data_IF_481137290945
#
_entry.id   IF_481137290945
#
_cell.length_a   1.000
_cell.length_b   1.000
_cell.length_c   1.000
_cell.angle_alpha   90.00
_cell.angle_beta   90.00
_cell.angle_gamma   90.00
#
_symmetry.space_group_name_H-M   'P 1'
#
loop_
_entity.id
_entity.type
_entity.pdbx_description
1 polymer ?
#
# COMPACT_ATOMS: atom_id res chain seq x y z
N UNK A 1 14.89 1.70 -45.07
CA UNK A 1 13.48 2.37 -44.99
C UNK A 1 13.15 2.96 -43.57
N UNK A 2 13.62 4.57 -43.24
CA UNK A 2 13.06 4.98 -42.78
C UNK A 2 11.96 5.80 -42.67
N UNK A 3 10.88 4.95 -42.34
CA UNK A 3 9.51 4.86 -41.84
C UNK A 3 8.74 6.60 -40.87
N UNK A 4 8.22 7.43 -41.72
CA UNK A 4 7.93 8.90 -41.36
C UNK A 4 7.41 8.54 -39.81
N UNK A 5 8.64 8.73 -38.78
CA UNK A 5 8.38 9.16 -37.29
C UNK A 5 7.63 10.75 -36.92
N UNK A 6 7.13 11.20 -38.02
CA UNK A 6 6.90 12.85 -38.03
C UNK A 6 5.21 12.11 -37.54
N UNK A 7 4.68 12.65 -36.29
CA UNK A 7 3.60 12.81 -35.67
C UNK A 7 3.64 11.87 -34.28
N UNK A 8 4.46 10.40 -33.80
CA UNK A 8 4.50 10.01 -33.14
C UNK A 8 4.80 10.80 -31.84
N UNK A 9 4.13 10.26 -30.34
CA UNK A 9 4.52 10.75 -29.49
C UNK A 9 5.34 10.10 -28.49
N UNK A 10 5.98 10.61 -28.10
CA UNK A 10 7.23 10.22 -26.46
C UNK A 10 6.36 9.34 -25.31
N UNK A 11 7.01 8.06 -24.97
CA UNK A 11 6.36 7.80 -24.03
C UNK A 11 6.12 8.96 -22.67
N UNK A 12 7.15 9.95 -23.10
CA UNK A 12 6.64 11.20 -22.03
C UNK A 12 5.66 12.13 -22.02
N UNK A 13 5.27 11.89 -23.52
CA UNK A 13 4.11 12.36 -24.06
C UNK A 13 2.81 11.77 -23.69
N UNK A 14 2.89 10.12 -24.06
CA UNK A 14 1.73 9.10 -23.10
C UNK A 14 1.28 9.31 -22.09
N UNK A 15 2.32 9.17 -21.36
CA UNK A 15 2.30 9.14 -19.67
C UNK A 15 1.29 10.47 -19.64
N UNK A 16 1.80 11.77 -19.99
CA UNK A 16 0.77 12.78 -19.31
C UNK A 16 -0.40 12.46 -19.64
N UNK A 17 -0.68 12.23 -21.11
CA UNK A 17 -1.90 12.39 -22.04
C UNK A 17 -2.82 11.21 -21.05
N UNK A 18 -2.49 10.60 -20.79
CA UNK A 18 -2.97 8.83 -20.25
C UNK A 18 -3.34 9.13 -18.85
N UNK A 19 -2.56 9.38 -18.00
CA UNK A 19 -2.20 9.14 -16.53
C UNK A 19 -1.28 7.92 -15.97
N UNK A 20 -0.72 7.27 -17.09
CA UNK A 20 -0.21 6.37 -16.50
C UNK A 20 1.24 6.83 -16.47
N UNK A 21 2.04 6.05 -15.46
CA UNK A 21 3.43 6.92 -15.61
C UNK A 21 4.39 5.68 -16.77
N UNK A 22 5.95 6.64 -16.43
CA UNK A 22 6.43 5.75 -17.80
C UNK A 22 7.13 4.24 -17.55
N UNK A 23 7.05 4.25 -16.16
CA UNK A 23 7.54 2.90 -15.66
C UNK A 23 6.09 2.10 -15.73
N UNK A 24 4.78 2.17 -15.54
CA UNK A 24 3.60 1.60 -16.33
C UNK A 24 3.69 1.06 -17.63
N UNK A 25 3.79 2.13 -18.21
CA UNK A 25 4.03 2.07 -19.60
C UNK A 25 5.08 1.02 -20.54
N UNK A 26 6.23 1.34 -20.08
CA UNK A 26 7.21 0.20 -19.44
C UNK A 26 7.37 -1.27 -19.52
N UNK A 27 6.15 -1.42 -18.48
CA UNK A 27 5.48 -2.65 -18.18
C UNK A 27 4.86 -2.95 -19.09
N UNK A 28 3.53 -2.37 -19.61
CA UNK A 28 3.03 -2.70 -20.65
C UNK A 28 3.15 -2.94 -21.87
N UNK A 29 4.42 -2.28 -22.12
CA UNK A 29 5.18 -2.83 -23.14
C UNK A 29 5.67 -4.39 -23.24
N UNK A 30 6.37 -4.75 -21.64
CA UNK A 30 7.21 -5.93 -21.52
C UNK A 30 6.25 -7.01 -22.20
N UNK A 31 4.95 -6.63 -21.42
CA UNK A 31 4.10 -8.07 -20.87
C UNK A 31 2.94 -7.59 -22.02
N UNK A 32 3.34 -7.10 -23.08
CA UNK A 32 2.73 -6.95 -24.20
C UNK A 32 1.38 -6.35 -24.40
N UNK A 33 0.78 -5.52 -23.53
CA UNK A 33 -0.61 -4.96 -23.59
C UNK A 33 -0.60 -3.89 -23.90
N UNK A 34 0.11 -2.74 -24.11
CA UNK A 34 0.19 -1.67 -24.54
C UNK A 34 1.63 -1.64 -25.48
N UNK A 35 1.86 -2.12 -26.61
CA UNK A 35 2.86 -2.34 -27.40
C UNK A 35 3.41 -0.90 -27.68
N UNK A 36 4.51 -0.12 -28.00
CA UNK A 36 4.54 1.33 -28.89
C UNK A 36 4.53 0.39 -30.11
N UNK A 37 4.63 1.70 -30.94
CA UNK A 37 4.12 1.71 -32.68
C UNK A 37 5.48 1.59 -33.15
N UNK A 38 6.60 1.96 -32.81
CA UNK A 38 7.85 2.29 -33.24
C UNK A 38 8.96 2.22 -32.01
N UNK A 39 10.20 1.79 -31.92
CA UNK A 39 11.43 2.17 -31.36
C UNK A 39 12.45 2.55 -32.30
N UNK A 40 12.74 3.50 -31.60
CA UNK A 40 13.88 3.98 -32.39
C UNK A 40 15.19 3.62 -32.65
N UNK A 41 15.64 3.03 -33.47
CA UNK A 41 16.89 2.25 -33.62
C UNK A 41 17.96 2.70 -33.16
N UNK A 42 18.17 3.88 -33.05
CA UNK A 42 19.43 4.69 -32.66
C UNK A 42 19.21 5.49 -31.38
N UNK A 43 18.52 5.58 -31.02
CA UNK A 43 18.27 6.30 -29.64
C UNK A 43 17.57 5.20 -28.07
N UNK A 44 16.47 4.34 -29.21
CA UNK A 44 16.17 2.98 -27.98
C UNK A 44 14.53 3.58 -27.76
N UNK A 45 14.29 5.04 -28.35
CA UNK A 45 13.40 5.47 -27.53
C UNK A 45 11.77 5.17 -28.45
N UNK A 46 10.84 5.03 -27.26
CA UNK A 46 9.41 4.46 -27.64
C UNK A 46 8.68 5.47 -28.13
N UNK A 47 8.33 4.89 -29.08
CA UNK A 47 7.26 6.54 -29.88
C UNK A 47 6.06 5.37 -30.02
N UNK A 48 4.63 6.09 -29.42
CA UNK A 48 3.64 5.93 -29.76
C UNK A 48 2.66 6.45 -30.75
N UNK A 49 1.59 6.18 -31.07
CA UNK A 49 0.67 6.40 -31.95
C UNK A 49 -0.21 7.48 -31.23
N UNK A 50 -0.87 8.42 -31.81
CA UNK A 50 -1.90 9.52 -30.83
C UNK A 50 -3.09 8.27 -30.37
N UNK A 51 -3.71 7.35 -31.31
CA UNK A 51 -4.64 6.67 -31.10
C UNK A 51 -4.42 5.63 -29.42
N UNK A 52 -3.40 5.32 -29.34
CA UNK A 52 -2.77 4.15 -28.07
C UNK A 52 -2.71 5.15 -26.91
N UNK A 53 -2.96 6.56 -27.35
CA UNK A 53 -3.26 7.42 -25.60
C UNK A 53 -4.56 7.19 -24.93
N UNK A 54 -5.69 6.77 -26.00
CA UNK A 54 -7.09 6.59 -25.33
C UNK A 54 -6.86 5.17 -25.31
N UNK A 55 -5.89 4.12 -25.79
CA UNK A 55 -5.96 2.65 -25.06
C UNK A 55 -5.16 3.00 -24.00
N UNK A 56 -4.10 3.92 -23.75
CA UNK A 56 -3.20 3.93 -22.00
C UNK A 56 -4.27 4.24 -21.37
N UNK A 57 -5.16 5.26 -21.32
CA UNK A 57 -6.51 5.50 -21.00
C UNK A 57 -7.37 4.46 -20.01
N UNK A 58 -7.37 3.97 -21.18
CA UNK A 58 -8.52 2.45 -20.90
C UNK A 58 -7.74 1.72 -19.97
N UNK A 59 -6.77 1.85 -20.15
CA UNK A 59 -5.53 0.47 -19.34
C UNK A 59 -5.70 1.81 -18.14
N UNK A 60 -5.49 2.55 -17.98
CA UNK A 60 -5.88 3.11 -16.44
C UNK A 60 -6.38 2.99 -15.63
N UNK A 61 -7.99 3.69 -16.36
CA UNK A 61 -8.93 3.48 -15.74
C UNK A 61 -9.00 2.03 -15.37
N UNK A 62 -8.98 0.64 -16.21
CA UNK A 62 -9.43 -0.62 -15.54
C UNK A 62 -8.59 -0.72 -14.96
N UNK A 63 -7.16 -0.61 -14.47
CA UNK A 63 -6.02 -0.93 -13.76
C UNK A 63 -6.21 -0.18 -12.81
N UNK A 64 -7.01 1.04 -12.34
CA UNK A 64 -7.71 1.64 -10.71
C UNK A 64 -8.76 1.30 -10.96
N UNK A 65 -9.71 0.01 -11.17
CA UNK A 65 -10.42 -0.63 -10.57
C UNK A 65 -9.94 -1.89 -10.38
N UNK A 66 -9.12 -2.03 -10.01
CA UNK A 66 -8.09 -3.36 -9.54
C UNK A 66 -8.43 -4.60 -10.67
N UNK A 67 -9.23 -4.10 -12.02
CA UNK A 67 -8.93 -5.56 -12.88
C UNK A 67 -7.77 -6.42 -13.18
N UNK A 68 -7.94 -7.59 -13.05
CA UNK A 68 -6.43 -8.39 -13.06
C UNK A 68 -6.34 -8.48 -14.73
N UNK A 69 -4.86 -8.31 -14.78
CA UNK A 69 -4.04 -7.90 -16.15
C UNK A 69 -4.40 -8.94 -17.52
N UNK A 70 -5.38 -9.76 -17.28
CA UNK A 70 -5.65 -10.38 -18.44
C UNK A 70 -6.83 -9.85 -18.71
N UNK A 71 -7.73 -9.63 -17.76
CA UNK A 71 -9.13 -9.19 -18.12
C UNK A 71 -8.98 -7.74 -17.98
N UNK A 72 -7.92 -7.15 -17.95
CA UNK A 72 -7.59 -5.84 -18.84
C UNK A 72 -7.23 -5.83 -20.41
N UNK A 73 -6.54 -6.88 -20.81
CA UNK A 73 -6.22 -7.30 -22.06
C UNK A 73 -7.04 -7.97 -22.49
N UNK A 74 -8.19 -8.70 -22.50
CA UNK A 74 -9.27 -9.32 -22.92
C UNK A 74 -10.44 -7.70 -23.08
N UNK A 75 -10.43 -7.11 -22.14
CA UNK A 75 -11.39 -5.54 -22.25
C UNK A 75 -10.76 -4.73 -23.41
N UNK A 76 -9.50 -4.65 -23.33
CA UNK A 76 -8.64 -3.38 -24.62
C UNK A 76 -8.30 -3.97 -25.52
N UNK A 77 -8.51 -5.44 -26.31
CA UNK A 77 -9.13 -6.44 -27.35
C UNK A 77 -10.07 -5.94 -27.76
N UNK A 78 -11.46 -6.41 -26.89
CA UNK A 78 -12.48 -5.81 -27.16
C UNK A 78 -12.94 -4.31 -27.76
N UNK A 79 -12.16 -3.43 -27.27
CA UNK A 79 -12.50 -2.35 -26.99
C UNK A 79 -11.69 -1.48 -28.58
N UNK A 80 -11.00 -1.96 -29.15
CA UNK A 80 -10.03 -2.36 -30.22
C UNK A 80 -10.67 -3.01 -31.38
N UNK A 81 -11.70 -3.78 -31.31
CA UNK A 81 -12.31 -4.51 -32.19
C UNK A 81 -13.78 -3.39 -32.81
N UNK A 82 -14.11 -2.70 -31.54
CA UNK A 82 -15.42 -1.69 -31.54
C UNK A 82 -16.54 -2.28 -31.22
N UNK A 83 -16.10 -3.55 -29.99
CA UNK A 83 -17.26 -4.51 -29.10
C UNK A 83 -17.40 -4.35 -28.01
N UNK A 84 -18.06 -2.79 -27.84
CA UNK A 84 -18.23 -2.15 -26.71
C UNK A 84 -19.12 -3.05 -25.18
N UNK A 85 -20.05 -4.19 -25.80
CA UNK A 85 -20.87 -4.95 -25.21
C UNK A 85 -19.49 -6.14 -24.68
N UNK A 86 -18.41 -7.00 -24.67
CA UNK A 86 -17.42 -7.54 -24.41
C UNK A 86 -16.60 -6.81 -23.44
N UNK A 87 -16.53 -5.60 -23.68
CA UNK A 87 -16.26 -4.50 -22.69
C UNK A 87 -16.82 -4.53 -21.71
N UNK A 88 -18.05 -4.35 -21.93
CA UNK A 88 -18.86 -3.99 -20.53
C UNK A 88 -19.32 -5.41 -19.69
N UNK A 89 -19.25 -6.57 -19.93
CA UNK A 89 -19.04 -7.70 -19.64
C UNK A 89 -18.16 -7.73 -18.65
N UNK A 90 -16.72 -7.55 -19.34
CA UNK A 90 -15.73 -8.22 -18.46
C UNK A 90 -15.81 -6.89 -16.96
N UNK A 91 -15.98 -5.82 -17.69
CA UNK A 91 -16.55 -4.98 -16.07
C UNK A 91 -17.67 -5.60 -15.27
N UNK A 92 -18.85 -5.60 -15.87
CA UNK A 92 -19.77 -6.51 -15.04
C UNK A 92 -19.42 -7.97 -14.25
N UNK A 93 -18.70 -8.88 -15.06
CA UNK A 93 -17.75 -9.77 -14.28
C UNK A 93 -16.59 -9.01 -13.20
N UNK A 94 -16.14 -8.67 -13.62
CA UNK A 94 -15.43 -8.26 -12.60
C UNK A 94 -15.97 -7.35 -11.01
N UNK A 95 -17.16 -6.69 -11.39
CA UNK A 95 -18.02 -6.12 -10.71
C UNK A 95 -18.85 -7.44 -9.40
N UNK A 96 -19.07 -8.37 -10.45
CA UNK A 96 -19.49 -9.47 -9.18
C UNK A 96 -18.64 -9.69 -8.76
N UNK A 97 -17.47 -10.46 -8.75
CA UNK A 97 -16.56 -10.72 -8.31
C UNK A 97 -16.12 -9.95 -7.23
N UNK A 98 -16.13 -8.39 -7.00
CA UNK A 98 -16.10 -7.67 -5.60
C UNK A 98 -17.06 -7.80 -5.61
N UNK A 99 -18.71 -7.73 -5.42
CA UNK A 99 -19.49 -8.45 -4.75
C UNK A 99 -19.49 -9.42 -3.94
N UNK A 100 -18.83 -10.74 -4.91
CA UNK A 100 -18.63 -12.03 -3.82
C UNK A 100 -17.92 -11.84 -2.91
N UNK A 101 -16.78 -11.28 -3.42
CA UNK A 101 -15.45 -11.00 -2.14
C UNK A 101 -15.56 -9.95 -0.90
N UNK A 102 -16.66 -9.03 -1.14
CA UNK A 102 -17.44 -8.09 -0.26
C UNK A 102 -18.17 -9.09 1.05
N UNK A 103 -19.28 -9.78 -0.16
CA UNK A 103 -20.15 -10.85 1.02
C UNK A 103 -19.26 -11.70 1.78
N UNK A 104 -18.23 -12.41 1.29
CA UNK A 104 -17.29 -14.06 2.00
C UNK A 104 -17.02 -12.59 3.06
N UNK A 105 -15.85 -11.53 2.48
CA UNK A 105 -15.45 -10.50 3.77
C UNK A 105 -16.46 -10.46 4.97
N UNK A 106 -17.45 -9.62 4.56
CA UNK A 106 -18.70 -9.79 5.60
C UNK A 106 -19.00 -10.75 6.33
N UNK A 107 -19.30 -11.87 5.72
CA UNK A 107 -19.57 -13.07 6.51
C UNK A 107 -18.40 -13.50 7.41
N UNK A 108 -16.74 -13.45 7.23
CA UNK A 108 -15.97 -13.55 7.81
C UNK A 108 -15.69 -12.87 8.94
N UNK A 109 -16.24 -11.85 8.55
CA UNK A 109 -16.21 -10.38 10.12
C UNK A 109 -17.27 -10.94 10.96
N UNK A 110 -18.37 -11.22 10.29
CA UNK A 110 -19.58 -11.81 11.20
C UNK A 110 -19.49 -12.92 12.24
N UNK A 111 -18.52 -13.96 11.28
CA UNK A 111 -18.23 -14.81 12.37
C UNK A 111 -17.14 -14.36 13.25
N UNK A 112 -16.20 -13.90 13.19
CA UNK A 112 -15.28 -13.44 13.49
C UNK A 112 -15.72 -12.67 14.77
N UNK A 113 -16.35 -11.46 14.81
CA UNK A 113 -17.58 -11.03 15.92
C UNK A 113 -18.27 -12.08 16.74
N UNK A 114 -18.93 -12.75 16.49
CA UNK A 114 -19.72 -13.95 16.76
C UNK A 114 -18.37 -14.60 17.69
N UNK A 115 -17.06 -15.29 17.14
CA UNK A 115 -16.17 -16.00 17.47
C UNK A 115 -15.64 -15.05 19.13
N UNK A 116 -15.55 -13.60 18.77
CA UNK A 116 -15.29 -12.39 19.88
C UNK A 116 -16.08 -12.58 20.86
N UNK A 117 -17.44 -12.54 20.73
CA UNK A 117 -18.77 -12.27 21.89
C UNK A 117 -18.63 -13.59 22.38
N UNK A 118 -18.96 -15.02 21.65
CA UNK A 118 -19.13 -15.95 22.45
C UNK A 118 -17.43 -16.51 22.53
N UNK A 119 -16.44 -16.16 22.26
CA UNK A 119 -15.01 -16.83 22.65
C UNK A 119 -15.20 -18.13 22.39
N UNK A 120 -13.75 -18.21 22.16
CA UNK A 120 -13.10 -19.86 20.90
C UNK A 120 -13.40 -20.74 21.64
N UNK A 121 -13.69 -21.01 23.13
CA UNK A 121 -14.49 -21.85 24.09
C UNK A 121 -15.42 -21.67 24.00
N UNK A 122 -16.52 -21.25 23.26
CA UNK A 122 -17.84 -21.82 23.06
C UNK A 122 -18.16 -22.30 21.38
N UNK A 123 -17.23 -21.92 20.94
CA UNK A 123 -17.15 -22.37 19.29
C UNK A 123 -16.76 -23.87 19.39
N UNK A 124 -15.69 -23.71 20.17
CA UNK A 124 -15.15 -25.51 20.21
C UNK A 124 -16.20 -26.31 20.51
N UNK A 125 -16.75 -26.04 21.60
CA UNK A 125 -17.29 -26.90 22.35
C UNK A 125 -18.97 -27.52 21.75
N UNK A 126 -18.97 -26.47 20.74
CA UNK A 126 -20.28 -26.25 19.50
C UNK A 126 -19.63 -27.16 18.55
N UNK A 127 -18.65 -27.52 18.07
CA UNK A 127 -18.12 -28.58 17.49
C UNK A 127 -17.85 -29.59 17.75
N UNK A 128 -17.54 -29.98 19.35
CA UNK A 128 -18.06 -30.91 19.61
C UNK A 128 -18.72 -31.40 20.56
N UNK A 129 -20.37 -30.62 20.71
CA UNK A 129 -21.20 -30.90 21.19
C UNK A 129 -22.56 -31.93 19.86
N UNK A 130 -21.21 -32.62 18.95
CA UNK A 130 -22.47 -34.16 18.62
C UNK A 130 -21.74 -34.86 19.69
N UNK A 131 -21.14 -34.66 20.78
CA UNK A 131 -20.91 -35.51 22.00
C UNK A 131 -20.63 -34.99 23.93
N UNK A 132 -22.23 -34.67 24.09
CA UNK A 132 -22.35 -34.69 25.34
C UNK A 132 -21.57 -33.10 26.32
N UNK A 133 -22.51 -32.33 27.29
CA UNK A 133 -22.77 -32.27 28.49
C UNK A 133 -21.72 -31.23 29.10
N UNK A 134 -22.09 -29.74 29.40
CA UNK A 134 -22.05 -28.74 30.82
C UNK A 134 -20.89 -28.83 31.69
N UNK A 135 -21.41 -27.16 31.31
CA UNK A 135 -21.15 -26.25 32.57
C UNK A 135 -19.69 -25.92 32.62
N UNK A 136 -19.17 -25.07 32.87
CA UNK A 136 -19.00 -24.22 34.40
C UNK A 136 -18.52 -22.49 34.08
N UNK A 137 -19.19 -21.65 34.74
CA UNK A 137 -18.62 -20.16 34.57
C UNK A 137 -17.45 -19.60 34.80
N UNK A 138 -17.00 -19.06 34.62
CA UNK A 138 -15.49 -18.07 34.98
C UNK A 138 -15.72 -16.44 34.95
N UNK A 139 -14.78 -16.17 36.00
CA UNK A 139 -15.04 -14.68 36.48
C UNK A 139 -14.47 -13.33 35.21
N UNK A 140 -15.06 -12.06 36.05
CA UNK A 140 -14.91 -10.82 34.70
C UNK A 140 -13.30 -10.27 35.07
N UNK A 141 -12.47 -10.33 34.38
CA UNK A 141 -11.56 -9.17 34.79
C UNK A 141 -10.19 -9.64 33.52
N UNK A 142 -10.37 -10.18 32.30
CA UNK A 142 -9.22 -10.29 31.28
C UNK A 142 -9.32 -10.05 30.29
N UNK A 143 -9.35 -8.70 29.83
CA UNK A 143 -9.88 -8.54 28.27
C UNK A 143 -8.30 -9.67 27.66
N UNK A 144 -9.20 -10.20 26.87
CA UNK A 144 -8.65 -11.15 25.91
C UNK A 144 -7.15 -10.80 25.51
N UNK A 145 -6.06 -11.55 25.01
CA UNK A 145 -4.84 -11.17 24.63
C UNK A 145 -5.62 -11.01 22.61
N UNK A 146 -6.70 -11.93 22.59
CA UNK A 146 -6.70 -11.80 21.16
C UNK A 146 -7.55 -10.57 20.51
N UNK A 147 -8.14 -9.37 21.96
CA UNK A 147 -8.42 -8.36 21.82
C UNK A 147 -7.70 -7.21 21.43
N UNK A 148 -6.77 -7.37 21.92
CA UNK A 148 -5.38 -6.44 22.17
C UNK A 148 -4.82 -6.58 20.73
N UNK A 149 -4.65 -7.79 20.18
CA UNK A 149 -4.12 -7.59 18.44
C UNK A 149 -5.18 -7.39 17.58
N UNK A 150 -6.44 -7.69 17.86
CA UNK A 150 -7.34 -7.38 16.85
C UNK A 150 -7.50 -5.87 16.79
N UNK A 151 -7.59 -5.35 18.36
CA UNK A 151 -8.05 -3.40 18.74
C UNK A 151 -6.43 -2.92 17.56
N UNK A 152 -5.40 -3.26 18.05
CA UNK A 152 -4.33 -2.67 17.62
C UNK A 152 -3.93 -2.60 16.12
N UNK A 153 -4.15 -3.55 14.97
CA UNK A 153 -4.45 -3.93 13.59
C UNK A 153 -5.80 -2.90 13.29
N UNK A 154 -6.82 -3.05 13.89
CA UNK A 154 -7.50 -2.45 13.70
C UNK A 154 -7.15 -0.43 13.59
N UNK A 155 -6.80 -0.30 14.53
CA UNK A 155 -6.23 1.50 14.87
C UNK A 155 -5.40 1.45 13.97
N UNK A 156 -4.20 0.66 13.40
CA UNK A 156 -3.59 0.70 12.48
C UNK A 156 -4.11 1.01 11.17
N UNK A 157 -4.97 0.16 10.59
CA UNK A 157 -5.78 0.40 9.69
C UNK A 157 -6.56 1.68 9.39
N UNK A 158 -7.34 2.13 10.65
CA UNK A 158 -7.88 3.25 10.96
C UNK A 158 -7.26 4.64 10.68
N UNK A 159 -6.06 4.58 11.24
CA UNK A 159 -5.03 5.45 10.95
C UNK A 159 -4.09 5.61 9.31
N UNK A 160 -4.45 4.55 8.88
CA UNK A 160 -3.79 4.50 7.43
C UNK A 160 -5.47 5.26 6.48
N UNK A 161 -6.17 4.96 6.73
CA UNK A 161 -7.79 5.31 6.10
C UNK A 161 -7.73 7.20 6.43
N UNK A 162 -7.03 7.60 7.24
CA UNK A 162 -7.43 9.38 7.59
C UNK A 162 -5.65 9.48 6.98
N UNK A 163 -4.86 9.14 7.03
CA UNK A 163 -3.40 9.34 6.05
C UNK A 163 -3.84 9.70 4.88
N UNK A 164 -4.68 8.57 4.59
CA UNK A 164 -5.04 8.70 2.84
C UNK A 164 -6.28 10.09 2.41
N UNK A 165 -6.55 10.21 2.91
CA UNK A 165 -7.73 11.40 2.78
C UNK A 165 -7.17 12.88 2.89
N UNK A 166 -7.55 13.41 1.43
CA UNK A 166 -7.29 14.68 0.84
C UNK A 166 -7.04 15.82 1.64
N UNK A 167 -8.87 15.40 2.37
CA UNK A 167 -8.93 16.71 3.32
C UNK A 167 -9.44 16.16 4.81
N UNK A 168 -8.42 16.55 5.72
CA UNK A 168 -8.91 15.89 7.06
C UNK A 168 -9.03 17.23 7.96
N UNK A 169 -9.94 17.34 8.67
CA UNK A 169 -10.41 17.86 9.92
C UNK A 169 -9.96 17.92 10.75
N UNK A 170 -9.52 18.90 11.54
CA UNK A 170 -8.99 18.97 13.30
C UNK A 170 -9.52 17.62 13.96
N UNK A 171 -10.69 16.78 13.82
CA UNK A 171 -10.68 15.98 14.88
C UNK A 171 -10.40 14.76 14.05
N UNK A 172 -10.11 14.92 13.16
CA UNK A 172 -9.68 13.77 12.06
C UNK A 172 -7.94 13.68 12.65
N UNK A 173 -7.70 14.99 12.72
CA UNK A 173 -6.11 14.55 12.73
C UNK A 173 -5.78 14.23 13.77
N UNK A 174 -7.01 14.67 15.20
CA UNK A 174 -6.66 14.67 16.52
C UNK A 174 -7.01 13.06 16.55
N UNK A 175 -7.53 12.04 15.96
CA UNK A 175 -8.46 10.65 15.92
C UNK A 175 -7.22 10.03 15.19
N UNK A 176 -6.18 10.70 14.00
CA UNK A 176 -5.56 9.84 13.86
C UNK A 176 -4.08 9.77 14.50
N UNK A 177 -3.88 10.81 15.74
CA UNK A 177 -2.90 10.57 16.64
C UNK A 177 -2.94 9.82 17.54
N UNK A 178 -4.12 9.96 18.22
CA UNK A 178 -4.75 9.12 18.73
C UNK A 178 -5.03 7.33 18.52
N UNK A 179 -4.91 7.34 17.31
CA UNK A 179 -5.47 5.88 16.91
C UNK A 179 -3.94 4.99 16.74
N UNK A 180 -2.89 5.92 15.95
CA UNK A 180 -1.81 5.96 15.98
C UNK A 180 -0.94 5.26 17.20
N UNK A 181 -1.03 6.02 18.80
CA UNK A 181 -0.52 5.93 19.52
C UNK A 181 -0.96 4.99 20.26
N UNK A 182 -2.53 4.22 20.31
CA UNK A 182 -3.69 3.16 20.71
C UNK A 182 -2.85 2.20 20.04
N UNK A 183 -3.10 2.11 18.80
CA UNK A 183 -2.18 0.53 17.95
C UNK A 183 -0.84 0.53 18.67
N UNK A 184 -0.38 1.17 18.47
CA UNK A 184 1.16 1.23 19.14
C UNK A 184 1.18 0.62 20.57
N UNK A 185 0.83 0.81 21.13
CA UNK A 185 0.67 0.43 22.77
C UNK A 185 0.08 -0.67 23.14
N UNK A 186 -1.24 -0.67 21.95
CA UNK A 186 -1.46 -2.09 22.20
C UNK A 186 -1.09 -3.41 21.75
N UNK A 187 0.26 -3.31 20.42
CA UNK A 187 0.86 -4.16 19.44
C UNK A 187 2.10 -4.45 21.16
N UNK A 188 2.40 -3.45 22.31
CA UNK A 188 3.01 -4.08 23.43
C UNK A 188 2.64 -4.64 23.74
N UNK A 189 0.75 -5.03 24.39
CA UNK A 189 0.71 -5.59 25.20
C UNK A 189 0.21 -6.88 24.47
N UNK A 190 0.27 -7.41 23.13
CA UNK A 190 0.31 -9.02 22.73
C UNK A 190 1.30 -9.83 22.78
N UNK A 191 1.29 -10.85 23.54
CA UNK A 191 2.31 -11.62 23.66
C UNK A 191 3.43 -11.82 22.52
N UNK A 192 2.73 -12.40 21.48
CA UNK A 192 3.29 -12.96 20.35
C UNK A 192 3.56 -11.59 18.82
N UNK A 193 3.63 -10.32 19.52
CA UNK A 193 3.98 -8.97 19.10
C UNK A 193 5.80 -9.30 18.92
N UNK A 194 6.46 -9.61 17.42
CA UNK A 194 7.68 -9.37 17.45
C UNK A 194 8.12 -7.75 17.37
N UNK A 195 9.12 -7.49 17.33
CA UNK A 195 9.72 -6.35 17.71
C UNK A 195 9.30 -5.54 16.22
N UNK A 196 9.72 -6.12 15.00
CA UNK A 196 8.95 -5.80 13.67
C UNK A 196 7.43 -4.76 13.72
N UNK A 197 6.79 -5.51 14.55
CA UNK A 197 5.44 -5.16 14.93
C UNK A 197 5.40 -3.59 15.56
N UNK A 198 6.43 -3.52 16.76
CA UNK A 198 6.77 -2.43 17.26
C UNK A 198 7.70 -1.22 16.32
N UNK A 199 8.13 -1.52 15.57
CA UNK A 199 8.80 -1.12 14.81
C UNK A 199 8.22 -0.52 13.59
N UNK A 200 6.95 -1.18 13.17
CA UNK A 200 6.42 -0.31 12.54
C UNK A 200 5.23 0.42 12.95
N UNK A 201 4.34 0.00 14.06
CA UNK A 201 3.70 1.20 15.06
C UNK A 201 4.95 2.73 14.89
N UNK A 202 5.81 2.40 15.75
CA UNK A 202 6.66 3.80 15.93
C UNK A 202 6.79 4.51 14.38
N UNK A 203 7.18 3.68 13.37
CA UNK A 203 7.21 4.63 12.22
C UNK A 203 5.57 4.81 11.31
N UNK A 204 4.59 4.27 11.79
CA UNK A 204 3.42 4.78 11.41
C UNK A 204 3.34 6.36 12.38
N UNK A 205 3.77 6.37 13.56
CA UNK A 205 3.58 7.74 14.34
C UNK A 205 4.72 8.61 14.12
N UNK A 206 5.22 8.97 13.72
CA UNK A 206 6.28 8.98 12.86
C UNK A 206 5.58 9.82 11.44
N UNK A 207 5.46 8.99 10.83
CA UNK A 207 4.03 9.32 9.62
C UNK A 207 3.28 9.99 9.71
N UNK A 208 2.50 9.91 10.79
CA UNK A 208 1.37 10.68 11.17
C UNK A 208 2.28 12.49 11.89
N UNK A 209 3.11 12.24 12.27
CA UNK A 209 3.23 13.70 13.19
C UNK A 209 3.91 14.05 12.14
N UNK A 210 4.83 13.60 10.77
CA UNK A 210 5.40 14.46 9.76
C UNK A 210 4.15 14.97 8.87
N UNK A 211 3.36 13.80 8.60
CA UNK A 211 1.64 14.71 7.61
C UNK A 211 1.76 16.44 8.46
N UNK A 212 1.03 15.78 9.83
CA UNK A 212 1.16 17.09 10.52
C UNK A 212 2.05 18.39 10.46
N UNK A 213 3.35 18.35 10.05
CA UNK A 213 4.35 19.16 9.94
C UNK A 213 5.17 19.36 11.63
N UNK A 214 4.61 18.21 12.53
CA UNK A 214 5.05 18.19 13.92
C UNK A 214 6.68 17.74 13.84
N UNK A 215 7.63 18.23 13.34
CA UNK A 215 9.36 17.62 13.17
C UNK A 215 9.44 17.09 14.28
N UNK A 216 9.76 17.40 15.81
CA UNK A 216 9.94 17.09 16.60
C UNK A 216 9.79 15.76 16.76
N UNK A 217 8.06 15.28 17.37
CA UNK A 217 7.83 13.64 17.21
C UNK A 217 7.96 12.96 16.59
N UNK A 218 8.06 13.79 14.82
CA UNK A 218 8.05 13.00 13.78
C UNK A 218 10.18 11.99 14.33
N UNK A 219 10.71 12.97 14.39
CA UNK A 219 12.22 12.39 14.80
C UNK A 219 11.86 11.41 15.70
N UNK A 220 11.48 11.47 17.00
CA UNK A 220 11.56 10.67 17.89
C UNK A 220 11.02 9.51 17.45
N UNK A 221 9.83 9.23 16.91
CA UNK A 221 9.52 7.88 16.49
C UNK A 221 10.36 7.50 15.55
N UNK A 222 10.69 8.25 14.46
CA UNK A 222 11.72 7.28 13.56
C UNK A 222 13.12 7.02 13.67
N UNK A 223 13.84 8.00 15.00
CA UNK A 223 14.42 7.13 15.64
C UNK A 223 14.26 6.18 16.17
N UNK A 224 13.68 5.80 17.03
CA UNK A 224 12.98 4.65 17.80
C UNK A 224 13.03 3.09 16.54
N UNK A 225 11.94 4.11 15.42
CA UNK A 225 12.15 3.18 14.62
C UNK A 225 13.46 2.04 13.78
N UNK A 226 13.95 2.75 14.29
CA UNK A 226 15.92 2.67 13.66
C UNK A 226 16.46 1.78 14.72
N UNK A 227 16.43 2.23 15.87
CA UNK A 227 16.82 1.59 16.97
C UNK A 227 16.26 0.28 17.47
N UNK A 228 14.90 0.35 17.22
CA UNK A 228 14.24 -1.21 17.20
C UNK A 228 14.83 -1.84 15.87
N UNK A 229 14.78 -1.40 14.62
CA UNK A 229 15.76 -2.39 13.62
C UNK A 229 17.32 -2.76 14.14
N UNK A 230 17.62 -2.09 14.80
CA UNK A 230 19.03 -2.40 14.88
C UNK A 230 19.60 -3.41 16.35
N UNK A 231 19.05 -3.20 17.14
CA UNK A 231 18.67 -4.36 18.05
C UNK A 231 18.18 -5.12 18.52
N UNK A 232 17.33 -5.72 17.05
CA UNK A 232 16.75 -6.75 16.62
C UNK A 232 17.00 -7.25 15.52
N UNK A 233 18.59 -6.95 14.90
CA UNK A 233 18.97 -7.64 13.33
C UNK A 233 17.67 -7.57 12.26
N UNK A 234 16.55 -6.38 12.32
CA UNK A 234 15.64 -6.17 11.83
C UNK A 234 16.24 -5.47 10.02
N UNK A 235 16.45 -6.22 9.29
CA UNK A 235 16.66 -6.12 7.76
C UNK A 235 15.50 -5.61 7.07
N UNK A 236 15.94 -5.81 5.72
CA UNK A 236 14.63 -6.12 4.37
C UNK A 236 14.07 -4.75 4.42
N UNK A 237 12.76 -4.64 4.27
CA UNK A 237 12.09 -3.40 4.04
C UNK A 237 12.02 -2.41 5.01
N UNK A 238 11.80 -3.19 6.25
CA UNK A 238 11.89 -2.66 7.75
C UNK A 238 12.75 -1.93 8.21
N UNK A 239 14.21 -1.67 7.58
CA UNK A 239 15.18 -1.03 7.92
C UNK A 239 15.14 0.16 6.48
N UNK A 240 15.02 0.11 5.27
CA UNK A 240 14.53 1.04 4.10
C UNK A 240 13.33 2.09 4.88
N UNK A 241 12.24 1.46 5.45
CA UNK A 241 11.30 2.40 6.14
C UNK A 241 11.36 3.09 7.18
N UNK A 242 12.65 2.41 7.85
CA UNK A 242 13.59 3.51 9.27
C UNK A 242 14.09 4.66 8.64
N UNK A 243 14.94 4.15 7.04
CA UNK A 243 15.58 5.67 7.28
C UNK A 243 14.98 6.53 6.24
N UNK A 244 13.46 5.66 5.56
CA UNK A 244 12.88 6.59 5.16
C UNK A 244 11.91 7.72 6.31
N UNK A 245 11.35 7.47 7.32
CA UNK A 245 10.94 8.10 8.23
C UNK A 245 11.78 8.68 8.64
N UNK A 246 12.99 9.04 8.87
CA UNK A 246 14.08 10.03 9.36
C UNK A 246 14.18 10.35 8.04
N UNK A 247 14.59 10.59 6.86
CA UNK A 247 14.61 11.37 5.92
C UNK A 247 13.70 12.04 5.78
N UNK A 248 12.35 11.75 5.87
CA UNK A 248 11.05 12.73 5.89
C UNK A 248 11.19 13.35 7.10
N UNK A 249 11.46 12.99 8.47
CA UNK A 249 10.98 13.88 9.47
C UNK A 249 12.16 14.60 9.58
N UNK A 250 13.47 14.59 9.15
CA UNK A 250 14.03 15.71 8.91
C UNK A 250 13.82 16.97 8.11
N UNK A 251 13.32 16.20 6.64
CA UNK A 251 12.06 17.22 5.75
C UNK A 251 11.42 18.28 6.75
N UNK A 252 10.46 17.54 7.36
CA UNK A 252 10.00 18.39 7.70
C UNK A 252 10.66 19.47 8.99
N UNK A 253 11.54 18.83 9.95
CA UNK A 253 11.87 19.82 10.45
C UNK A 253 13.07 20.87 9.87
N UNK A 254 12.87 20.49 8.39
CA UNK A 254 13.73 21.98 7.83
C UNK A 254 15.57 21.53 7.19
N UNK A 255 15.98 20.33 7.74
CA UNK A 255 17.06 19.87 7.24
C UNK A 255 17.11 19.28 6.50
N UNK A 256 17.97 19.51 5.69
CA UNK A 256 17.87 19.21 4.21
C UNK A 256 18.91 18.49 3.78
N UNK A 257 19.99 18.75 4.88
CA UNK A 257 20.99 17.80 4.73
C UNK A 257 20.72 16.43 5.26
N UNK A 258 20.25 16.96 6.65
CA UNK A 258 20.57 15.16 7.06
C UNK A 258 19.03 14.55 6.54
N UNK A 259 17.98 15.17 5.86
CA UNK A 259 16.92 14.20 4.74
C UNK A 259 17.71 13.80 3.70
N UNK A 260 18.77 14.39 2.97
CA UNK A 260 19.41 13.89 1.89
C UNK A 260 20.13 12.27 2.24
N UNK A 261 21.12 12.61 3.54
CA UNK A 261 21.84 11.68 4.57
C UNK A 261 21.21 10.19 4.36
N UNK A 262 19.98 10.81 4.82
CA UNK A 262 19.01 9.52 5.51
C UNK A 262 18.35 8.93 4.32
N UNK A 263 18.09 9.68 2.92
CA UNK A 263 17.26 8.62 1.83
C UNK A 263 18.59 8.11 1.31
N UNK A 264 19.72 8.71 1.39
CA UNK A 264 20.52 7.83 0.58
C UNK A 264 20.93 6.40 1.35
N UNK A 265 20.67 6.80 3.06
CA UNK A 265 20.52 5.68 3.61
C UNK A 265 19.15 4.34 3.40
N UNK A 266 18.48 5.04 3.13
CA UNK A 266 17.02 4.22 2.79
C UNK A 266 17.18 3.72 1.30
N UNK A 267 17.61 4.11 0.49
CA UNK A 267 18.17 3.68 -1.21
C UNK A 267 18.99 2.82 -1.19
N UNK A 268 20.28 2.88 -0.10
CA UNK A 268 21.26 1.81 -0.26
C UNK A 268 20.38 -0.04 0.51
N UNK A 269 19.51 0.68 1.45
CA UNK A 269 18.74 -0.55 2.67
C UNK A 269 17.76 -0.82 1.68
N UNK A 270 17.03 -0.11 0.35
CA UNK A 270 16.30 -0.85 -0.36
C UNK A 270 17.00 -1.50 -1.76
N UNK A 271 18.19 -1.45 -1.68
CA UNK A 271 18.99 -2.48 -3.10
C UNK A 271 19.49 -3.67 -2.20
N UNK A 272 18.71 -4.35 -0.96
CA UNK A 272 18.96 -5.35 -0.15
C UNK A 272 17.85 -6.27 -0.36
N UNK A 273 16.47 -5.57 -0.54
CA UNK A 273 15.19 -5.82 -0.50
C UNK A 273 15.30 -7.14 -1.76
N UNK A 274 14.61 -8.30 -1.01
CA UNK A 274 14.87 -9.12 -2.00
C UNK A 274 13.06 -9.58 -3.22
N UNK A 275 12.26 -8.83 -2.20
CA UNK A 275 10.66 -8.72 -3.43
C UNK A 275 10.67 -7.08 -3.57
N UNK A 276 10.85 -7.55 -5.09
CA UNK A 276 10.72 -6.51 -6.01
C UNK A 276 9.32 -5.11 -5.36
N UNK A 277 8.23 -5.89 -5.39
CA UNK A 277 7.38 -5.22 -4.81
C UNK A 277 7.61 -4.36 -3.53
N UNK A 278 8.05 -4.81 -2.41
CA UNK A 278 8.29 -4.28 -1.19
C UNK A 278 9.20 -3.11 -1.65
N UNK A 279 10.48 -3.49 -2.21
CA UNK A 279 11.21 -2.74 -2.90
C UNK A 279 10.32 -1.41 -3.62
N UNK A 280 9.61 -1.41 -4.76
CA UNK A 280 8.75 -0.46 -5.17
C UNK A 280 8.31 0.30 -4.21
N UNK A 281 7.64 -0.04 -3.18
CA UNK A 281 6.65 0.73 -2.54
C UNK A 281 7.81 1.47 -1.34
N UNK A 282 9.30 1.61 -1.22
CA UNK A 282 10.00 2.07 -0.83
C UNK A 282 10.17 3.26 -1.04
N UNK A 283 10.44 2.80 -2.48
CA UNK A 283 10.99 4.04 -3.63
C UNK A 283 10.15 5.15 -4.01
N UNK A 284 8.92 4.70 -3.96
CA UNK A 284 7.57 5.21 -3.85
C UNK A 284 7.39 6.15 -3.06
N UNK A 285 7.45 5.92 -1.70
CA UNK A 285 7.39 6.74 -0.38
C UNK A 285 8.48 7.74 -0.60
N UNK A 286 9.70 7.42 -0.41
CA UNK A 286 11.04 8.51 -0.87
C UNK A 286 10.14 9.37 -1.91
N UNK A 287 9.89 9.13 -2.96
CA UNK A 287 9.66 9.92 -3.60
C UNK A 287 8.38 11.28 -3.22
N UNK A 288 7.62 10.87 -2.45
CA UNK A 288 6.59 11.85 -1.28
C UNK A 288 7.43 12.72 -0.43
N UNK A 289 8.48 12.45 -0.08
CA UNK A 289 9.45 13.23 0.73
C UNK A 289 9.32 14.63 0.44
N UNK A 290 9.01 15.58 1.14
CA UNK A 290 9.25 16.91 0.78
C UNK A 290 10.27 17.58 0.49
N UNK A 291 10.55 18.65 -0.48
CA UNK A 291 12.12 19.03 -1.07
C UNK A 291 13.02 18.22 -1.64
N UNK A 292 12.79 17.13 -1.59
CA UNK A 292 13.90 15.77 -1.72
C UNK A 292 13.62 16.08 -3.76
N UNK A 293 14.75 15.83 -4.15
CA UNK A 293 15.23 16.03 -5.84
C UNK A 293 14.87 14.30 -6.02
N UNK A 294 14.38 14.19 -6.98
CA UNK A 294 14.55 12.43 -7.48
C UNK A 294 15.93 12.33 -8.60
N UNK A 295 16.34 11.64 -7.84
CA UNK A 295 17.22 10.63 -8.41
C UNK A 295 17.19 10.11 -9.05
N UNK A 296 16.17 9.11 -8.61
CA UNK A 296 16.18 7.69 -9.42
C UNK A 296 14.78 7.36 -10.12
#
# INVERSE_FOLDING_TARGET
>A
MQGDLAGLLTIGQVARRSGLSVKALRHYDRVRLLCPAAVDGGSGYRLYRSDQVEEARLVHLLRSLDLPLEQVRTAVAAWKAGDGESVSEVIRLHRRHLDARVTRLRGALHRIDHLLAEGLDAVMTDLDTTSGTATAKSPPGTGSVTDARLLAAQLFNDTWRLLEQEKRTQPDDDRMVHSAHASRYHWGQVPTATPAHLARGEWQISRVYSVLGRAEPALHHARRVLEICQENSIGDWDLAFAYEALARAHAVAGDAAQARDCTDQALAAAENITDDEDRDLVLADLETIPGQPRYW
#
